data_IF_516177461478
#
_entry.id   IF_516177461478
#
_cell.length_a   1.000
_cell.length_b   1.000
_cell.length_c   1.000
_cell.angle_alpha   90.00
_cell.angle_beta   90.00
_cell.angle_gamma   90.00
#
_symmetry.space_group_name_H-M   'P 1'
#
loop_
_entity.id
_entity.type
_entity.pdbx_description
1 polymer ?
#
# COMPACT_ATOMS: atom_id res chain seq x y z
N UNK A 1 -5.16 8.78 -7.16
CA UNK A 1 -4.60 7.83 -6.47
C UNK A 1 -3.85 7.95 -5.35
N UNK A 2 -3.03 8.89 -4.98
CA UNK A 2 -2.89 9.26 -4.02
C UNK A 2 -3.63 9.14 -2.44
N UNK A 3 -4.40 9.75 -2.59
CA UNK A 3 -5.50 9.81 -1.59
C UNK A 3 -6.21 8.36 -1.45
N UNK A 4 -6.08 7.14 -2.19
CA UNK A 4 -6.43 5.71 -2.29
C UNK A 4 -5.35 4.78 -1.68
N UNK A 5 -4.09 5.23 -2.43
CA UNK A 5 -2.93 4.80 -1.38
C UNK A 5 -2.85 5.48 -0.10
N UNK A 6 -2.75 6.32 0.36
CA UNK A 6 -2.35 6.57 1.57
C UNK A 6 -3.71 5.67 2.60
N UNK A 7 -4.81 5.67 2.31
CA UNK A 7 -5.77 4.74 2.88
C UNK A 7 -5.79 3.11 2.54
N UNK A 8 -5.41 2.71 1.64
CA UNK A 8 -4.85 1.13 1.62
C UNK A 8 -3.66 1.14 2.60
N UNK A 9 -2.73 2.14 2.57
CA UNK A 9 -1.09 1.99 3.69
C UNK A 9 -1.91 2.21 4.97
N UNK A 10 -2.88 3.17 5.44
CA UNK A 10 -3.20 3.26 7.12
C UNK A 10 -3.94 2.12 7.30
N UNK A 11 -4.77 1.70 6.09
CA UNK A 11 -5.58 0.31 6.61
C UNK A 11 -5.14 -0.78 7.16
N UNK A 12 -4.00 -1.04 5.85
CA UNK A 12 -2.95 -2.12 6.07
C UNK A 12 -2.40 -2.10 7.76
N UNK A 13 -1.98 -0.50 7.77
CA UNK A 13 -0.63 -0.91 9.41
C UNK A 13 -1.35 -0.55 10.48
N UNK A 14 -2.48 -0.33 10.34
CA UNK A 14 -3.58 -0.56 11.73
C UNK A 14 -4.10 -2.15 12.00
N UNK A 15 -4.54 -2.50 11.12
CA UNK A 15 -5.37 -3.83 10.86
C UNK A 15 -4.80 -5.01 10.89
N UNK A 16 -3.14 -4.69 10.69
CA UNK A 16 -2.50 -6.06 10.61
C UNK A 16 -1.75 -6.12 11.68
N UNK A 17 -1.47 -5.60 12.84
CA UNK A 17 -1.32 -6.39 14.26
C UNK A 17 -2.79 -7.35 15.10
N UNK A 18 -3.47 -6.60 14.97
CA UNK A 18 -4.84 -6.86 15.09
C UNK A 18 -5.72 -8.54 14.15
N UNK A 19 -5.32 -8.32 13.53
CA UNK A 19 -5.37 -9.64 12.20
C UNK A 19 -4.37 -10.75 12.48
N UNK A 20 -3.37 -10.36 12.64
CA UNK A 20 -2.07 -11.36 13.15
C UNK A 20 -2.58 -12.34 14.66
N UNK A 21 -2.81 -11.45 15.67
CA UNK A 21 -3.06 -11.71 16.72
C UNK A 21 -4.49 -12.56 16.88
N UNK A 22 -5.26 -12.38 15.75
CA UNK A 22 -6.50 -12.66 15.61
C UNK A 22 -6.53 -14.46 14.82
N UNK A 23 -5.72 -14.82 13.84
CA UNK A 23 -5.65 -15.42 12.20
C UNK A 23 -3.98 -16.43 12.65
N UNK A 24 -3.47 -15.83 13.16
CA UNK A 24 -1.65 -16.58 13.84
C UNK A 24 -1.98 -17.11 14.99
N UNK A 25 -2.05 -18.20 15.19
CA UNK A 25 -2.49 -19.35 16.21
C UNK A 25 -1.02 -18.89 17.18
N UNK A 26 0.61 -19.26 16.16
CA UNK A 26 1.14 -19.34 16.93
C UNK A 26 1.83 -18.08 17.37
N UNK A 27 1.08 -16.34 17.08
CA UNK A 27 1.59 -15.42 17.67
C UNK A 27 0.02 -15.14 18.97
N UNK A 28 -0.74 -15.70 19.37
CA UNK A 28 -1.48 -15.51 19.50
C UNK A 28 -1.65 -15.54 20.73
N UNK A 29 -1.94 -14.03 22.01
CA UNK A 29 -1.59 -13.84 23.05
C UNK A 29 -0.34 -13.38 23.55
N UNK A 30 0.70 -13.17 22.66
CA UNK A 30 1.87 -12.73 22.54
C UNK A 30 2.06 -11.31 21.80
N UNK A 31 2.84 -10.31 22.70
CA UNK A 31 2.38 -8.64 22.26
C UNK A 31 3.87 -8.94 21.42
N UNK A 32 4.71 -10.26 21.67
CA UNK A 32 6.25 -10.10 21.27
C UNK A 32 6.27 -11.08 20.37
N UNK A 33 5.68 -11.99 20.18
CA UNK A 33 4.89 -12.74 18.39
C UNK A 33 4.30 -12.13 17.27
N UNK A 34 3.51 -11.64 17.76
CA UNK A 34 2.73 -10.64 17.31
C UNK A 34 3.82 -9.39 16.70
N UNK A 35 4.27 -8.31 17.33
CA UNK A 35 4.95 -7.55 16.77
C UNK A 35 6.00 -7.69 16.25
N UNK A 36 6.91 -9.11 16.50
CA UNK A 36 8.04 -9.40 15.45
C UNK A 36 7.58 -10.08 14.16
N UNK A 37 6.17 -10.46 13.99
CA UNK A 37 5.45 -11.03 12.42
C UNK A 37 5.38 -9.73 11.95
N UNK A 38 4.73 -8.63 12.47
CA UNK A 38 4.42 -7.53 12.12
C UNK A 38 5.81 -6.73 11.72
N UNK A 39 6.70 -6.70 12.00
CA UNK A 39 8.21 -6.26 11.90
C UNK A 39 8.80 -6.78 10.94
N UNK A 40 8.47 -8.45 10.66
CA UNK A 40 8.94 -8.74 9.51
C UNK A 40 8.32 -8.49 8.11
N UNK A 41 6.99 -8.41 8.66
CA UNK A 41 6.27 -7.81 6.74
C UNK A 41 6.92 -6.18 6.77
N UNK A 42 7.01 -5.73 7.62
CA UNK A 42 7.59 -4.13 6.93
C UNK A 42 9.37 -4.57 7.04
N UNK A 43 9.70 -4.82 7.24
CA UNK A 43 11.12 -5.45 6.81
C UNK A 43 11.16 -5.71 5.37
N UNK A 44 9.94 -6.74 4.52
CA UNK A 44 9.61 -7.00 3.30
C UNK A 44 9.20 -5.99 2.42
N UNK A 45 8.50 -4.92 2.79
CA UNK A 45 8.33 -3.80 2.24
C UNK A 45 9.47 -2.25 2.41
N UNK A 46 10.34 -2.45 3.56
CA UNK A 46 11.75 -1.54 3.31
C UNK A 46 12.39 -2.40 1.87
N UNK A 47 12.69 -3.32 1.98
CA UNK A 47 13.19 -3.91 0.88
C UNK A 47 12.53 -4.15 -0.57
N UNK A 48 11.25 -3.87 -0.74
CA UNK A 48 10.01 -3.25 -2.06
C UNK A 48 11.05 -1.68 -2.19
N UNK A 49 11.19 -0.83 -1.35
CA UNK A 49 11.15 0.43 -1.43
C UNK A 49 12.58 0.43 -2.06
N UNK A 50 13.18 -0.05 -1.51
CA UNK A 50 15.04 0.29 -1.71
C UNK A 50 14.90 -1.04 -3.57
N UNK A 51 14.40 -1.92 -4.18
CA UNK A 51 14.40 -2.60 -5.15
C UNK A 51 13.52 -1.65 -6.03
N UNK A 52 12.00 -1.16 -5.63
CA UNK A 52 11.05 -0.63 -6.49
C UNK A 52 11.82 0.61 -6.90
N UNK A 53 12.82 1.59 -6.43
CA UNK A 53 13.22 2.73 -6.11
C UNK A 53 14.50 2.61 -7.50
N UNK A 54 15.10 2.05 -7.33
CA UNK A 54 16.08 1.70 -8.33
C UNK A 54 15.40 1.01 -9.36
N UNK A 55 14.13 0.40 -9.73
CA UNK A 55 13.70 0.22 -11.03
C UNK A 55 12.65 1.47 -11.91
N UNK A 56 12.55 2.37 -10.71
CA UNK A 56 11.60 3.49 -10.99
C UNK A 56 12.73 4.51 -12.30
N UNK A 57 13.76 4.58 -11.79
CA UNK A 57 15.23 4.75 -12.58
C UNK A 57 15.41 4.46 -13.78
N UNK A 58 14.74 3.42 -14.11
CA UNK A 58 15.32 2.26 -14.78
C UNK A 58 14.11 2.16 -15.92
N UNK A 59 12.98 2.32 -15.40
CA UNK A 59 11.14 1.92 -16.04
C UNK A 59 10.44 2.95 -16.16
N UNK A 60 9.53 2.85 -16.69
CA UNK A 60 8.16 3.69 -16.92
C UNK A 60 7.70 3.48 -15.36
N UNK A 61 7.97 5.25 -15.04
CA UNK A 61 7.29 4.93 -13.47
C UNK A 61 5.64 4.92 -13.76
N UNK A 62 4.48 5.19 -14.37
CA UNK A 62 3.72 4.95 -15.08
C UNK A 62 3.43 3.30 -15.02
N UNK A 63 4.18 1.96 -15.65
CA UNK A 63 3.75 1.28 -15.98
C UNK A 63 4.63 0.20 -14.64
N UNK A 64 5.48 0.59 -14.16
CA UNK A 64 6.12 -0.09 -12.60
C UNK A 64 4.78 0.40 -11.67
N UNK A 65 4.06 1.53 -11.29
CA UNK A 65 3.09 1.64 -10.42
C UNK A 65 1.95 1.15 -10.79
N UNK A 66 1.55 1.21 -12.24
CA UNK A 66 0.54 0.20 -12.45
C UNK A 66 0.77 -0.91 -12.33
N UNK A 67 1.90 -2.01 -12.42
CA UNK A 67 2.07 -3.35 -12.61
C UNK A 67 2.04 -3.71 -10.53
N UNK A 68 3.00 -2.71 -9.70
CA UNK A 68 2.40 -3.20 -8.21
C UNK A 68 1.29 -3.13 -7.67
N UNK A 69 0.70 -2.07 -8.50
CA UNK A 69 -0.99 -2.31 -7.58
C UNK A 69 -1.55 -3.71 -8.30
N UNK A 70 -1.71 -3.82 -9.78
CA UNK A 70 -2.16 -5.17 -10.58
C UNK A 70 -1.76 -6.09 -9.51
N UNK A 71 -0.76 -6.26 -9.02
CA UNK A 71 0.08 -7.72 -8.24
C UNK A 71 -0.60 -7.59 -7.09
N UNK A 72 -0.45 -6.42 -6.35
CA UNK A 72 -1.22 -6.66 -5.24
C UNK A 72 -2.60 -6.57 -5.15
N UNK A 73 -3.43 -6.41 -5.63
CA UNK A 73 -4.69 -6.80 -5.96
C UNK A 73 -5.35 -8.35 -5.54
N UNK A 74 -4.63 -9.79 -6.29
CA UNK A 74 -5.04 -11.05 -6.16
C UNK A 74 -3.97 -11.33 -4.79
N UNK A 75 -2.85 -10.68 -4.23
CA UNK A 75 -2.17 -10.83 -3.16
C UNK A 75 -3.42 -10.70 -1.91
N UNK A 76 -3.22 -9.04 -2.06
CA UNK A 76 -4.40 -8.69 -1.00
C UNK A 76 -6.17 -9.87 -1.21
N UNK A 77 -6.80 -10.08 -2.31
CA UNK A 77 -7.31 -11.22 -2.28
C UNK A 77 -7.02 -12.47 -1.64
N UNK A 78 -6.09 -13.30 -2.35
CA UNK A 78 -5.63 -14.34 -1.41
C UNK A 78 -5.20 -14.25 0.22
N UNK A 79 -4.76 -13.40 0.93
CA UNK A 79 -4.86 -13.01 1.86
C UNK A 79 -6.01 -13.14 2.90
N UNK A 80 -7.26 -12.79 2.05
CA UNK A 80 -8.38 -12.91 2.54
C UNK A 80 -8.69 -14.09 3.37
N UNK A 81 -8.22 -15.10 2.61
CA UNK A 81 -8.59 -16.63 3.04
C UNK A 81 -7.57 -17.46 3.86
N UNK A 82 -6.66 -16.75 3.89
CA UNK A 82 -5.25 -17.58 4.56
C UNK A 82 -5.58 -17.23 5.97
N UNK A 83 -4.83 -18.10 6.27
CA UNK A 83 -4.21 -18.18 8.07
C UNK A 83 -2.94 -18.22 8.45
N UNK A 84 -2.48 -18.75 9.08
CA UNK A 84 -1.43 -18.84 9.94
C UNK A 84 -0.04 -18.29 9.13
N UNK A 85 1.04 -18.76 9.11
CA UNK A 85 2.11 -18.49 8.19
C UNK A 85 2.23 -18.58 6.57
N UNK A 86 0.98 -19.11 6.28
CA UNK A 86 0.28 -18.34 4.68
C UNK A 86 0.24 -16.96 4.75
N UNK A 87 -0.87 -16.78 5.55
CA UNK A 87 -1.41 -15.11 5.96
C UNK A 87 -0.37 -13.96 5.82
N UNK A 88 0.87 -14.47 6.87
CA UNK A 88 2.10 -13.49 6.88
C UNK A 88 2.91 -13.03 5.62
N UNK A 89 3.38 -14.36 5.45
CA UNK A 89 3.49 -14.47 3.93
C UNK A 89 2.66 -13.81 2.41
N UNK A 90 1.75 -13.87 2.59
CA UNK A 90 1.20 -13.22 1.76
C UNK A 90 1.19 -11.60 2.08
N UNK A 91 0.77 -11.65 3.44
CA UNK A 91 1.39 -9.92 3.86
C UNK A 91 2.45 -9.39 3.72
N UNK A 92 3.40 -10.05 3.45
CA UNK A 92 4.88 -9.53 3.21
C UNK A 92 4.65 -8.89 1.80
N UNK A 93 3.95 -9.33 0.72
CA UNK A 93 4.27 -9.46 -0.70
C UNK A 93 2.94 -8.31 -0.92
N UNK A 94 2.44 -8.62 0.19
CA UNK A 94 1.62 -7.35 -0.07
C UNK A 94 2.02 -5.36 0.42
N UNK A 95 2.47 -6.17 1.51
CA UNK A 95 3.66 -5.03 1.98
C UNK A 95 4.51 -4.72 0.96
N UNK A 96 4.76 -5.52 0.74
CA UNK A 96 6.49 -5.41 -0.21
C UNK A 96 6.03 -4.68 -1.60
N UNK A 97 4.93 -5.02 -2.52
CA UNK A 97 4.42 -4.17 -3.61
C UNK A 97 3.73 -3.08 -2.96
N UNK A 98 3.08 -3.08 -2.40
CA UNK A 98 2.50 -1.23 -1.96
C UNK A 98 3.35 -0.39 -1.17
N UNK A 99 4.40 -1.02 -0.16
CA UNK A 99 5.32 0.30 0.28
C UNK A 99 6.25 0.62 -0.88
N UNK A 100 6.57 -0.90 -1.72
CA UNK A 100 7.75 -0.34 -3.08
C UNK A 100 7.00 0.37 -4.12
N UNK A 101 5.75 0.72 -3.64
CA UNK A 101 4.84 1.91 -4.93
C UNK A 101 5.24 3.52 -4.42
N UNK A 102 5.78 3.41 -3.33
CA UNK A 102 5.94 4.65 -2.38
C UNK A 102 7.04 5.54 -3.61
N UNK A 103 8.18 5.42 -3.24
CA UNK A 103 9.40 5.75 -4.09
C UNK A 103 8.76 5.85 -5.69
N UNK A 104 8.53 5.32 -6.31
CA UNK A 104 7.20 5.29 -7.75
C UNK A 104 6.76 6.36 -8.00
N UNK A 105 5.39 6.57 -6.70
CA UNK A 105 4.39 7.52 -6.42
C UNK A 105 5.36 8.90 -6.52
N UNK A 106 5.97 8.97 -5.41
CA UNK A 106 7.01 10.18 -5.05
C UNK A 106 7.54 10.83 -6.64
N UNK A 107 8.17 9.94 -7.28
CA UNK A 107 9.23 10.52 -8.61
C UNK A 107 7.57 10.69 -9.72
N UNK A 108 6.87 9.75 -9.85
CA UNK A 108 5.70 10.19 -10.68
C UNK A 108 5.02 11.90 -10.40
N UNK A 109 5.04 11.89 -8.75
CA UNK A 109 4.26 13.36 -8.31
C UNK A 109 5.72 14.60 -8.63
N UNK A 110 6.47 13.95 -8.51
CA UNK A 110 7.79 14.93 -9.07
C UNK A 110 7.71 15.28 -10.11
N UNK A 111 7.46 14.61 -11.64
CA UNK A 111 7.05 14.53 -12.69
C UNK A 111 6.20 15.64 -13.32
N UNK A 112 5.17 15.10 -12.58
CA UNK A 112 3.70 16.45 -13.38
C UNK A 112 3.88 17.18 -12.45
N UNK A 113 4.83 17.58 -11.09
CA UNK A 113 4.64 18.77 -10.93
C UNK A 113 5.10 20.10 -11.14
N UNK A 114 4.78 21.11 -11.59
CA UNK A 114 5.58 22.28 -12.40
C UNK A 114 6.75 22.50 -10.85
N UNK A 115 8.10 22.97 -11.47
CA UNK A 115 9.53 22.68 -10.78
C UNK A 115 9.60 23.84 -9.75
N UNK A 116 8.52 24.90 -9.66
CA UNK A 116 8.92 25.89 -8.93
C UNK A 116 7.44 25.94 -7.73
N UNK A 117 6.48 24.53 -7.46
CA UNK A 117 6.05 24.21 -7.00
C UNK A 117 5.85 23.03 -6.13
N UNK A 118 6.71 22.27 -6.10
CA UNK A 118 7.42 20.80 -5.73
C UNK A 118 6.82 20.79 -4.69
N UNK A 119 7.43 21.87 -3.49
CA UNK A 119 6.97 21.73 -1.93
C UNK A 119 5.29 22.43 -1.47
N UNK A 120 5.02 23.01 -2.24
CA UNK A 120 3.11 23.23 -2.15
C UNK A 120 2.71 21.46 -2.66
N UNK A 121 2.93 21.19 -3.74
CA UNK A 121 2.76 19.54 -4.29
C UNK A 121 2.92 18.64 -2.94
N UNK A 122 4.37 18.52 -2.47
CA UNK A 122 4.21 17.62 -1.68
C UNK A 122 3.77 17.88 -0.11
N UNK A 123 3.60 18.61 0.60
CA UNK A 123 2.88 19.73 1.19
C UNK A 123 1.03 19.25 1.45
N UNK A 124 0.54 19.88 -0.06
CA UNK A 124 -0.44 18.90 0.19
C UNK A 124 -0.58 17.48 -0.59
N UNK A 125 0.43 16.55 -0.75
CA UNK A 125 0.45 15.28 -0.51
C UNK A 125 0.29 14.64 0.98
N UNK A 126 1.23 14.96 1.90
CA UNK A 126 0.68 14.95 3.34
C UNK A 126 -0.17 15.55 4.03
N UNK A 127 -0.84 16.52 3.66
CA UNK A 127 -1.71 17.42 4.50
C UNK A 127 -2.72 16.22 4.42
N UNK A 128 -3.01 16.04 2.92
CA UNK A 128 -4.46 15.48 2.61
C UNK A 128 -3.66 13.82 2.61
N UNK A 129 -3.06 13.25 2.16
CA UNK A 129 -2.67 11.98 2.57
C UNK A 129 -2.77 11.48 4.21
N UNK A 130 -2.18 12.33 5.15
CA UNK A 130 -2.67 12.01 6.75
C UNK A 130 -3.60 12.09 6.87
N UNK A 131 -4.35 13.49 6.75
CA UNK A 131 -5.59 14.09 7.16
C UNK A 131 -6.99 12.70 6.27
N UNK A 132 -6.94 12.73 5.37
CA UNK A 132 -7.55 11.58 4.87
C UNK A 132 -7.54 10.06 5.04
N UNK A 133 -6.34 9.59 5.52
CA UNK A 133 -6.04 8.45 5.57
C UNK A 133 -6.48 8.41 7.42
N UNK A 134 -6.96 8.59 8.13
CA UNK A 134 -7.65 8.77 9.05
C UNK A 134 -8.43 8.16 9.28
N UNK A 135 -9.71 8.74 7.92
CA UNK A 135 -10.98 8.02 7.28
C UNK A 135 -10.91 6.76 6.95
N UNK A 136 -9.79 6.21 6.50
CA UNK A 136 -9.58 4.72 6.39
C UNK A 136 -9.18 3.91 7.69
N UNK A 137 -8.24 4.56 8.48
CA UNK A 137 -8.29 3.82 10.23
C UNK A 137 -9.89 3.32 10.87
N UNK A 138 -10.45 4.52 11.13
CA UNK A 138 -11.66 4.80 11.68
C UNK A 138 -12.76 3.82 10.80
N UNK A 139 -12.70 3.85 9.47
CA UNK A 139 -13.65 2.88 8.55
C UNK A 139 -13.39 1.54 8.77
N UNK A 140 -11.73 1.13 8.47
CA UNK A 140 -11.36 -0.43 9.26
C UNK A 140 -11.86 -0.79 10.89
N UNK A 141 -12.04 0.55 11.25
CA UNK A 141 -12.40 -0.09 12.86
C UNK A 141 -14.07 -0.75 12.48
N UNK A 142 -14.88 0.44 12.03
CA UNK A 142 -16.34 0.52 12.10
C UNK A 142 -16.61 -1.10 11.11
N UNK A 143 -16.13 -1.03 10.16
CA UNK A 143 -16.39 -2.31 9.69
C UNK A 143 -15.72 -3.92 10.40
N UNK A 144 -15.06 -3.96 11.24
CA UNK A 144 -14.83 -4.87 11.98
C UNK A 144 -16.01 -4.87 13.48
N UNK A 145 -16.30 -3.75 13.67
CA UNK A 145 -17.35 -3.48 14.94
C UNK A 145 -18.34 -4.19 14.00
N UNK A 146 -18.74 -4.18 12.88
CA UNK A 146 -20.29 -4.70 12.38
C UNK A 146 -19.95 -5.90 11.95
N UNK A 147 -18.51 -6.60 11.44
CA UNK A 147 -19.09 -7.64 10.50
C UNK A 147 -18.30 -8.92 11.51
N UNK A 148 -17.43 -8.60 12.84
CA UNK A 148 -16.51 -9.24 13.43
C UNK A 148 -15.75 -10.03 12.37
N UNK A 149 -15.08 -9.56 11.11
CA UNK A 149 -14.53 -9.97 10.14
C UNK A 149 -13.96 -9.45 9.55
N UNK A 150 -12.42 -9.85 9.00
CA UNK A 150 -11.65 -9.07 8.30
C UNK A 150 -11.85 -9.28 6.90
N UNK A 151 -12.57 -10.24 6.04
CA UNK A 151 -13.05 -10.63 4.98
C UNK A 151 -13.37 -9.05 4.27
N UNK A 152 -14.55 -8.37 4.52
CA UNK A 152 -14.64 -7.02 4.47
C UNK A 152 -13.81 -6.07 4.35
N UNK A 153 -13.10 -5.78 5.47
CA UNK A 153 -12.17 -5.11 5.42
C UNK A 153 -10.51 -5.32 4.35
N UNK A 154 -10.55 -6.78 4.00
CA UNK A 154 -10.07 -7.57 2.45
C UNK A 154 -10.79 -6.98 1.48
N UNK A 155 -12.13 -6.96 1.44
CA UNK A 155 -12.67 -6.29 0.28
C UNK A 155 -12.22 -4.92 -0.30
N UNK A 156 -12.37 -4.00 1.01
CA UNK A 156 -12.16 -2.82 0.83
C UNK A 156 -10.93 -2.36 0.38
N UNK A 157 -9.77 -2.90 1.02
CA UNK A 157 -8.16 -3.41 0.28
C UNK A 157 -8.12 -3.70 -0.94
N UNK A 158 -9.11 -4.40 -1.83
CA UNK A 158 -9.10 -4.86 -2.95
C UNK A 158 -9.78 -3.96 -3.87
N UNK A 159 -10.72 -2.92 -3.36
CA UNK A 159 -11.77 -2.10 -4.27
C UNK A 159 -10.45 -1.01 -4.04
N UNK A 160 -9.73 -0.43 -3.05
CA UNK A 160 -8.69 0.54 -3.08
C UNK A 160 -7.69 0.71 -4.30
N UNK A 161 -7.14 -1.05 -3.76
CA UNK A 161 -5.91 -1.27 -4.88
C UNK A 161 -6.46 -1.30 -6.48
N UNK A 162 -7.48 -2.05 -6.73
CA UNK A 162 -7.86 -1.72 -8.06
C UNK A 162 -8.24 -0.26 -8.62
N UNK A 163 -8.90 0.64 -7.38
CA UNK A 163 -9.36 2.15 -8.16
C UNK A 163 -7.55 2.37 -8.28
N UNK A 164 -6.62 2.57 -7.39
CA UNK A 164 -5.16 3.24 -7.40
C UNK A 164 -4.49 2.24 -8.94
N UNK A 165 -5.04 1.15 -9.22
CA UNK A 165 -4.39 0.41 -10.80
C UNK A 165 -5.23 0.97 -12.02
N UNK A 166 -6.49 1.16 -11.72
CA UNK A 166 -7.27 1.78 -13.03
C UNK A 166 -6.58 3.56 -13.20
N UNK A 167 -6.31 4.36 -12.34
CA UNK A 167 -5.99 5.63 -12.35
C UNK A 167 -4.56 5.84 -12.68
N UNK A 168 -3.81 4.50 -12.12
CA UNK A 168 -2.27 4.30 -12.46
C UNK A 168 -2.36 4.16 -14.47
N UNK A 169 -3.24 3.47 -14.85
CA UNK A 169 -3.58 3.14 -16.35
C UNK A 169 -4.21 4.12 -17.22
N UNK A 170 -4.68 4.97 -16.26
CA UNK A 170 -5.03 6.32 -17.41
C UNK A 170 -4.11 7.48 -17.09
N UNK A 171 -3.10 7.30 -16.30
CA UNK A 171 -1.98 8.32 -16.67
C UNK A 171 -1.72 8.68 -17.77
N UNK A 172 -1.53 9.85 -18.27
CA UNK A 172 -1.32 9.87 -19.56
C UNK A 172 0.21 9.20 -19.75
N UNK A 173 0.43 8.69 -21.22
CA UNK A 173 1.65 8.02 -21.27
C UNK A 173 2.66 9.82 -21.35
N UNK A 174 4.01 9.92 -20.68
CA UNK A 174 4.71 10.72 -20.64
C UNK A 174 5.29 11.09 -21.86
N UNK A 175 5.26 12.20 -22.84
CA UNK A 175 6.52 11.78 -23.73
C UNK A 175 7.83 12.49 -23.33
N UNK A 176 8.86 11.62 -23.05
CA UNK A 176 10.26 12.09 -22.70
C UNK A 176 10.22 12.92 -23.61
N UNK A 177 10.71 14.21 -22.42
CA UNK A 177 11.28 15.59 -23.04
C UNK A 177 12.77 14.85 -23.12
N UNK A 178 13.01 14.85 -24.10
CA UNK A 178 14.54 14.51 -24.82
C UNK A 178 14.98 15.88 -23.92
N UNK A 179 16.37 15.83 -23.02
CA UNK A 179 16.84 17.07 -23.19
C UNK A 179 17.50 17.53 -24.39
N UNK A 180 17.48 18.92 -24.24
CA UNK A 180 17.86 19.51 -25.00
C UNK A 180 19.26 19.86 -25.11
#
# INVERSE_FOLDING_TARGET
ALLLTGMFHQIVQFSLPKDFDMRVLLTSGSLLGTGSMVALVYAAGAMGQLLFGRLADRYSERQLYFSLFLFTVPAVALASQLTEITLVLSMMLVVFLSTGALPVENTLLVRYAPSHRHGLVFGSKFLLGFGFSASGIFLSGWIFELTGSFIWLYGLLVLLAVGVAVIAFLLPAQRVLQPA
#
